data_IF_461855931460
#
_entry.id   IF_461855931460
#
_cell.length_a   1.000
_cell.length_b   1.000
_cell.length_c   1.000
_cell.angle_alpha   90.00
_cell.angle_beta   90.00
_cell.angle_gamma   90.00
#
_symmetry.space_group_name_H-M   'P 1'
#
loop_
_entity.id
_entity.type
_entity.pdbx_description
1 polymer ?
#
# COMPACT_ATOMS: atom_id res chain seq x y z
N UNK A 1 -19.09 -17.79 14.20
CA UNK A 1 -19.56 -16.64 14.59
C UNK A 1 -21.18 -16.88 14.19
N UNK A 2 -22.32 -16.48 14.31
CA UNK A 2 -23.53 -16.79 14.15
C UNK A 2 -24.58 -15.99 13.28
N UNK A 3 -25.20 -16.23 11.69
CA UNK A 3 -25.69 -15.64 10.79
C UNK A 3 -26.53 -14.43 11.71
N UNK A 4 -27.16 -14.44 12.89
CA UNK A 4 -28.14 -13.36 13.20
C UNK A 4 -27.42 -12.61 14.33
N UNK A 5 -26.30 -12.44 14.63
CA UNK A 5 -25.40 -11.31 15.40
C UNK A 5 -24.53 -10.95 14.44
N UNK A 6 -24.37 -11.50 13.20
CA UNK A 6 -22.86 -10.47 12.13
C UNK A 6 -24.10 -9.60 11.51
N UNK A 7 -23.39 -8.52 11.29
CA UNK A 7 -23.68 -7.11 10.40
C UNK A 7 -23.28 -7.37 9.03
N UNK A 8 -24.03 -8.06 8.08
CA UNK A 8 -24.15 -8.25 6.81
C UNK A 8 -25.22 -7.31 6.18
N UNK A 9 -25.31 -5.84 5.69
CA UNK A 9 -26.25 -4.96 4.74
C UNK A 9 -26.49 -5.91 3.94
N UNK A 10 -26.75 -6.73 3.06
CA UNK A 10 -26.88 -7.31 2.00
C UNK A 10 -27.94 -6.15 0.88
N UNK A 11 -27.74 -5.75 -0.17
CA UNK A 11 -28.84 -5.27 -1.34
C UNK A 11 -29.04 -6.33 -2.42
N UNK A 12 -30.33 -5.89 -2.29
CA UNK A 12 -30.98 -6.64 -3.29
C UNK A 12 -31.01 -5.96 -4.80
N UNK A 13 -30.68 -4.35 -4.75
CA UNK A 13 -30.29 -3.87 -6.27
C UNK A 13 -28.64 -3.34 -6.08
N UNK A 14 -28.26 -2.75 -7.17
CA UNK A 14 -27.16 -2.45 -7.64
C UNK A 14 -27.06 -1.15 -7.14
N UNK A 15 -26.21 -0.44 -6.49
CA UNK A 15 -26.44 1.45 -6.37
C UNK A 15 -25.95 1.83 -8.17
N UNK A 16 -26.20 2.39 -8.63
CA UNK A 16 -26.25 3.09 -10.25
C UNK A 16 -24.93 3.18 -10.30
N UNK A 17 -24.20 4.04 -9.20
CA UNK A 17 -22.99 4.78 -9.33
C UNK A 17 -21.80 3.66 -9.54
N UNK A 18 -22.03 2.18 -9.23
CA UNK A 18 -21.23 1.26 -9.58
C UNK A 18 -20.95 1.04 -10.98
N UNK A 19 -20.16 0.89 -11.57
CA UNK A 19 -19.34 0.40 -13.02
C UNK A 19 -19.21 -0.89 -12.91
N UNK A 20 -17.78 -0.97 -12.08
CA UNK A 20 -17.22 -2.45 -12.03
C UNK A 20 -18.10 -3.52 -11.53
N UNK A 21 -17.87 -4.82 -12.05
CA UNK A 21 -18.77 -6.25 -11.33
C UNK A 21 -17.70 -6.35 -10.02
N UNK A 22 -16.81 -6.31 -9.51
CA UNK A 22 -16.24 -6.18 -8.47
C UNK A 22 -16.85 -5.45 -7.40
N UNK A 23 -16.94 -4.05 -7.84
CA UNK A 23 -17.73 -2.78 -7.21
C UNK A 23 -19.07 -2.87 -6.37
N UNK A 24 -19.57 -3.51 -7.83
CA UNK A 24 -21.40 -3.95 -7.40
C UNK A 24 -21.46 -4.92 -6.71
N UNK A 25 -20.62 -6.25 -6.72
CA UNK A 25 -20.23 -7.35 -5.72
C UNK A 25 -20.17 -7.00 -4.23
N UNK A 26 -18.99 -6.52 -4.38
CA UNK A 26 -18.58 -5.82 -2.53
C UNK A 26 -19.52 -4.83 -2.11
N UNK A 27 -20.39 -4.32 -3.00
CA UNK A 27 -21.25 -3.16 -1.90
C UNK A 27 -22.74 -4.70 -2.02
N UNK A 28 -22.83 -5.22 -2.43
CA UNK A 28 -24.31 -6.15 -2.27
C UNK A 28 -24.01 -6.89 -1.47
N UNK A 29 -23.00 -7.61 -1.67
CA UNK A 29 -22.51 -8.37 -0.55
C UNK A 29 -22.51 -7.97 0.99
N UNK A 30 -22.20 -6.58 0.82
CA UNK A 30 -22.11 -6.45 2.47
C UNK A 30 -20.98 -6.11 3.00
N UNK A 31 -19.96 -5.91 1.74
CA UNK A 31 -18.17 -5.89 2.25
C UNK A 31 -17.90 -4.53 2.61
N UNK A 32 -18.47 -3.85 1.60
CA UNK A 32 -17.68 -2.47 1.87
C UNK A 32 -19.12 -1.55 1.97
N UNK A 33 -18.97 0.01 2.45
CA UNK A 33 -19.31 1.08 2.09
C UNK A 33 -18.74 1.96 2.35
N UNK A 34 -18.88 3.18 0.76
CA UNK A 34 -18.39 4.13 0.46
C UNK A 34 -18.83 5.28 1.72
N UNK A 35 -17.76 5.95 2.08
CA UNK A 35 -18.14 7.05 3.43
C UNK A 35 -17.82 8.61 3.01
N UNK A 36 -17.22 8.53 1.77
CA UNK A 36 -16.54 9.55 0.83
C UNK A 36 -16.47 9.23 -0.48
N UNK A 37 -16.12 10.22 -1.48
CA UNK A 37 -15.55 9.46 -3.14
C UNK A 37 -14.11 9.35 -2.63
N UNK A 38 -14.02 8.39 -2.96
CA UNK A 38 -12.60 7.32 -2.70
C UNK A 38 -12.41 6.89 -1.23
N UNK A 39 -13.51 7.04 -0.25
CA UNK A 39 -13.13 6.04 0.93
C UNK A 39 -14.16 5.37 1.26
N UNK A 40 -13.57 4.17 1.46
CA UNK A 40 -14.61 2.80 1.97
C UNK A 40 -14.44 2.60 3.05
N UNK A 41 -15.31 2.20 3.84
CA UNK A 41 -15.58 1.54 5.17
C UNK A 41 -15.22 -0.11 4.75
N UNK A 42 -14.83 -1.15 5.37
CA UNK A 42 -14.90 -2.54 4.84
C UNK A 42 -15.62 -3.08 6.20
N UNK A 43 -17.08 -3.17 5.68
CA UNK A 43 -17.43 -4.21 6.94
C UNK A 43 -17.21 -5.18 7.49
N UNK A 44 -17.69 -5.89 8.39
CA UNK A 44 -17.16 -7.44 8.85
C UNK A 44 -16.77 -8.06 7.89
N UNK A 45 -17.01 -8.57 6.55
CA UNK A 45 -16.48 -9.55 5.52
C UNK A 45 -15.83 -9.22 4.52
N UNK A 46 -15.63 -7.86 4.69
CA UNK A 46 -14.76 -7.32 4.18
C UNK A 46 -13.11 -6.91 4.91
N UNK A 47 -13.26 -6.96 6.27
CA UNK A 47 -12.61 -6.61 6.93
C UNK A 47 -11.57 -8.02 7.13
N UNK A 48 -12.98 -8.79 7.44
CA UNK A 48 -11.75 -10.27 7.28
C UNK A 48 -11.37 -11.02 5.80
N UNK A 49 -11.78 -10.60 4.78
CA UNK A 49 -10.74 -10.91 3.61
C UNK A 49 -9.68 -10.27 3.31
N UNK A 50 -9.75 -8.80 3.86
CA UNK A 50 -8.15 -8.08 3.63
C UNK A 50 -7.34 -8.77 4.91
N UNK A 51 -8.03 -9.27 6.05
CA UNK A 51 -6.86 -9.82 6.92
C UNK A 51 -6.45 -10.88 6.89
N UNK A 52 -7.32 -11.74 5.94
CA UNK A 52 -6.60 -12.70 4.84
C UNK A 52 -5.50 -12.93 3.85
N UNK A 53 -5.69 -11.62 3.20
CA UNK A 53 -5.16 -11.46 2.03
C UNK A 53 -4.03 -10.92 2.99
N UNK A 54 -3.84 -9.98 3.51
CA UNK A 54 -2.67 -9.32 4.28
C UNK A 54 -1.93 -10.33 5.23
N UNK A 55 -2.32 -11.36 5.99
CA UNK A 55 -1.62 -12.92 6.18
C UNK A 55 -0.80 -13.50 5.49
N UNK A 56 -1.60 -13.93 4.07
CA UNK A 56 -0.62 -14.47 2.49
C UNK A 56 0.28 -13.36 2.65
N UNK A 57 0.53 -11.90 2.41
CA UNK A 57 1.62 -11.12 2.01
C UNK A 57 2.30 -10.88 2.95
N UNK A 58 2.22 -11.24 4.33
CA UNK A 58 3.16 -11.11 5.76
C UNK A 58 3.78 -12.57 5.61
N UNK A 59 3.34 -13.66 5.54
CA UNK A 59 4.18 -15.24 5.50
C UNK A 59 5.14 -15.08 4.20
N UNK A 60 4.68 -14.40 2.94
CA UNK A 60 6.02 -14.27 1.77
C UNK A 60 6.73 -13.83 1.86
N UNK A 61 6.60 -12.13 3.07
CA UNK A 61 7.19 -11.02 2.75
C UNK A 61 8.58 -11.71 4.02
N UNK A 62 7.88 -12.15 5.64
CA UNK A 62 8.81 -12.88 6.41
C UNK A 62 9.70 -14.08 5.58
N UNK A 63 8.67 -14.87 5.16
CA UNK A 63 10.10 -15.82 4.38
C UNK A 63 10.78 -15.37 3.70
N UNK A 64 10.96 -14.55 2.93
CA UNK A 64 12.69 -13.83 2.35
C UNK A 64 13.21 -12.85 3.46
N UNK A 65 12.62 -13.17 5.06
CA UNK A 65 13.96 -12.41 5.76
C UNK A 65 13.27 -10.93 6.06
N UNK A 66 12.54 -10.28 5.41
CA UNK A 66 12.01 -8.83 5.70
C UNK A 66 11.25 -8.88 7.00
N UNK A 67 11.18 -7.88 7.76
CA UNK A 67 11.12 -7.43 8.87
C UNK A 67 9.89 -6.16 8.74
N UNK A 68 8.65 -6.75 9.53
CA UNK A 68 7.33 -6.01 9.77
C UNK A 68 7.59 -4.72 10.01
N UNK A 69 7.13 -3.39 10.42
CA UNK A 69 7.15 -2.48 10.99
C UNK A 69 5.92 -1.85 11.06
N UNK A 70 5.33 -0.86 11.77
CA UNK A 70 4.02 0.15 12.35
C UNK A 70 4.68 1.47 12.02
N UNK A 71 4.54 2.36 10.83
CA UNK A 71 5.18 3.94 10.87
C UNK A 71 3.91 4.55 10.67
N UNK A 72 3.97 6.13 11.04
CA UNK A 72 2.68 6.61 11.33
C UNK A 72 2.35 6.92 9.80
N UNK A 73 1.41 7.50 9.80
CA UNK A 73 0.75 7.56 8.11
C UNK A 73 1.10 9.18 8.21
N UNK A 74 1.22 10.08 9.37
CA UNK A 74 1.22 11.50 9.11
C UNK A 74 2.60 11.75 9.04
N UNK A 75 2.89 12.03 8.22
CA UNK A 75 4.82 12.81 7.96
C UNK A 75 5.08 14.27 8.14
N UNK A 76 6.30 14.63 9.15
CA UNK A 76 6.62 15.79 8.78
C UNK A 76 6.85 16.62 6.97
N UNK A 77 6.43 17.60 6.70
CA UNK A 77 6.88 17.98 5.41
C UNK A 77 7.99 18.24 5.41
N UNK A 78 9.20 18.46 6.23
CA UNK A 78 10.57 18.30 6.09
C UNK A 78 11.10 17.46 5.86
N UNK A 79 10.40 16.40 6.05
CA UNK A 79 11.56 14.64 5.21
C UNK A 79 10.95 14.79 4.04
N UNK A 80 9.60 15.33 3.18
CA UNK A 80 9.42 15.41 1.93
C UNK A 80 10.35 16.38 1.44
N UNK A 81 10.71 17.59 1.81
CA UNK A 81 11.31 18.83 1.47
C UNK A 81 12.49 18.29 1.39
N UNK A 82 13.20 17.70 1.90
CA UNK A 82 14.68 17.17 1.78
C UNK A 82 15.05 16.26 1.37
N UNK A 83 13.89 15.07 0.51
CA UNK A 83 14.14 14.50 -0.47
C UNK A 83 13.83 15.39 -1.62
N UNK A 84 13.08 16.37 -2.03
CA UNK A 84 12.59 17.03 -3.09
C UNK A 84 11.25 16.73 -3.72
N UNK A 85 10.74 16.13 -2.90
CA UNK A 85 9.21 15.03 -3.89
C UNK A 85 8.18 15.99 -2.90
N UNK A 86 8.53 16.99 -1.38
CA UNK A 86 7.18 17.95 -1.43
C UNK A 86 6.72 18.02 -2.81
N UNK A 87 7.09 19.17 -3.37
CA UNK A 87 6.92 19.44 -4.22
C UNK A 87 6.42 19.04 -5.44
N UNK A 88 6.99 18.32 -6.19
CA UNK A 88 7.49 17.32 -7.30
C UNK A 88 5.59 16.30 -7.27
N UNK A 89 5.49 15.71 -5.93
CA UNK A 89 3.92 15.04 -5.38
C UNK A 89 2.77 15.87 -5.92
N UNK A 90 3.34 17.60 -6.18
CA UNK A 90 2.04 18.37 -6.19
C UNK A 90 0.48 17.98 -5.42
N UNK A 91 -0.20 18.25 -6.29
CA UNK A 91 -2.13 17.70 -5.87
C UNK A 91 -2.53 16.65 -5.57
N UNK A 92 -1.50 15.68 -5.56
CA UNK A 92 -1.55 14.01 -5.13
C UNK A 92 -1.75 14.09 -4.20
N UNK A 93 -0.64 14.99 -3.25
CA UNK A 93 -0.25 14.98 -1.96
C UNK A 93 -1.05 15.97 -0.69
N UNK A 94 -1.93 14.84 0.07
CA UNK A 94 -2.51 15.63 1.46
C UNK A 94 -1.76 16.08 2.03
N UNK A 95 -2.06 17.59 2.28
CA UNK A 95 -1.20 18.81 3.03
C UNK A 95 -2.35 18.73 4.27
N UNK A 96 -1.73 19.30 5.16
CA UNK A 96 -2.27 19.70 6.43
C UNK A 96 -1.57 20.15 7.38
N UNK A 97 -1.98 21.42 8.29
CA UNK A 97 -1.57 22.49 8.76
C UNK A 97 -1.76 21.66 10.58
N UNK A 98 -1.29 21.86 11.43
CA UNK A 98 -1.50 21.29 12.63
C UNK A 98 -2.26 22.97 13.66
N UNK A 99 -2.41 22.92 14.62
CA UNK A 99 -2.48 24.00 15.63
C UNK A 99 -1.49 24.26 15.72
N UNK A 100 -0.50 24.32 15.80
CA UNK A 100 1.21 24.85 15.71
C UNK A 100 1.78 25.18 14.92
N UNK A 101 1.22 24.96 13.45
CA UNK A 101 1.59 25.48 12.44
C UNK A 101 2.82 24.99 11.73
N UNK A 102 3.04 23.34 11.64
CA UNK A 102 3.88 22.80 11.62
C UNK A 102 2.85 22.08 10.58
N UNK A 103 3.56 22.24 9.19
CA UNK A 103 3.02 21.60 7.74
C UNK A 103 3.46 19.93 7.87
N UNK A 104 2.87 19.15 7.67
CA UNK A 104 2.58 18.38 7.53
C UNK A 104 1.65 17.27 6.24
N UNK A 105 1.98 16.22 5.77
CA UNK A 105 1.04 15.40 5.12
C UNK A 105 0.97 14.05 5.27
N UNK A 106 -0.49 13.50 4.74
CA UNK A 106 -0.54 12.20 5.00
C UNK A 106 0.63 11.51 3.87
N UNK A 107 0.45 10.16 4.51
CA UNK A 107 1.97 9.46 3.74
C UNK A 107 1.07 8.73 2.48
N UNK A 108 1.93 9.35 1.36
CA UNK A 108 1.48 8.88 -0.10
C UNK A 108 1.87 7.19 -0.28
N UNK A 109 3.38 7.09 0.29
CA UNK A 109 4.58 6.24 0.74
C UNK A 109 5.35 6.94 1.60
N UNK A 110 6.22 5.67 2.29
CA UNK A 110 7.42 5.68 2.75
C UNK A 110 8.58 5.74 2.76
N UNK A 111 9.33 5.93 1.12
CA UNK A 111 10.63 6.14 1.09
C UNK A 111 11.33 7.02 2.12
N UNK A 112 10.94 8.20 2.06
CA UNK A 112 11.39 9.23 3.11
C UNK A 112 11.79 8.65 4.43
N UNK A 113 10.46 7.95 5.06
CA UNK A 113 10.46 7.76 6.19
C UNK A 113 11.44 6.81 6.65
N UNK A 114 11.54 5.45 5.76
CA UNK A 114 12.20 4.19 6.23
C UNK A 114 13.89 4.91 5.76
N UNK A 115 14.15 5.65 5.17
CA UNK A 115 15.42 6.22 4.76
C UNK A 115 15.48 7.27 6.05
N UNK A 116 14.66 7.46 6.90
CA UNK A 116 15.48 8.18 7.80
C UNK A 116 15.51 7.09 9.07
N UNK A 117 14.76 6.00 9.31
CA UNK A 117 15.05 4.96 9.67
C UNK A 117 16.37 4.53 9.52
N UNK A 118 16.96 4.01 8.56
CA UNK A 118 17.48 3.63 8.08
C UNK A 118 19.58 4.12 8.41
N UNK A 119 19.40 5.88 8.51
CA UNK A 119 20.35 6.16 8.88
C UNK A 119 20.72 5.93 10.42
N UNK A 120 20.21 4.79 11.04
CA UNK A 120 20.56 4.46 12.34
C UNK A 120 21.58 3.27 12.06
N UNK A 121 21.72 2.76 10.05
CA UNK A 121 22.80 1.55 10.16
C UNK A 121 24.26 2.44 10.14
N UNK A 122 25.06 2.24 11.00
CA UNK A 122 26.19 2.76 10.74
C UNK A 122 27.33 1.96 10.48
N UNK A 123 27.11 0.35 10.25
CA UNK A 123 28.25 -0.60 9.33
C UNK A 123 27.43 -1.20 8.33
N UNK A 124 28.54 -1.53 7.45
CA UNK A 124 28.46 -2.33 6.10
C UNK A 124 27.67 -3.63 6.24
N UNK A 125 28.45 -4.42 8.15
CA UNK A 125 28.35 -5.08 9.05
C UNK A 125 26.77 -5.72 9.13
N UNK A 126 25.74 -4.38 9.24
CA UNK A 126 24.52 -4.65 9.43
C UNK A 126 23.66 -4.69 7.90
N UNK A 127 24.19 -4.52 6.96
CA UNK A 127 23.17 -4.96 5.52
C UNK A 127 23.91 -5.96 4.97
N UNK A 128 22.42 -7.03 4.30
CA UNK A 128 21.51 -6.35 4.20
C UNK A 128 20.48 -6.03 5.06
N UNK A 129 19.49 -4.86 5.42
CA UNK A 129 18.42 -4.93 5.97
C UNK A 129 17.26 -4.84 4.67
N UNK A 130 16.08 -5.54 5.36
CA UNK A 130 14.83 -5.56 4.21
C UNK A 130 13.92 -5.24 5.33
N UNK A 131 12.72 -4.37 5.25
CA UNK A 131 11.75 -3.85 6.01
C UNK A 131 10.34 -3.76 5.35
N UNK A 132 9.26 -3.80 5.78
CA UNK A 132 8.17 -3.55 5.18
C UNK A 132 7.25 -3.14 5.77
N UNK A 133 5.83 -2.97 5.79
CA UNK A 133 4.22 -2.49 6.48
C UNK A 133 3.15 -2.96 5.70
N UNK A 134 2.30 -3.40 6.37
CA UNK A 134 1.04 -3.10 6.13
C UNK A 134 -0.13 -2.30 6.51
N UNK A 135 0.10 -0.87 5.61
CA UNK A 135 -0.35 0.49 6.21
C UNK A 135 -1.49 1.34 5.19
N UNK A 136 -2.25 1.78 5.78
CA UNK A 136 -3.25 2.82 5.40
C UNK A 136 -2.52 4.19 4.50
N UNK A 137 -2.60 4.30 2.71
CA UNK A 137 -2.02 5.04 2.87
C UNK A 137 -3.14 6.28 2.09
N UNK A 138 -2.55 7.37 1.10
CA UNK A 138 -3.74 8.59 0.98
C UNK A 138 -3.16 9.37 -0.03
N UNK A 139 -3.80 9.28 -1.16
CA UNK A 139 -3.33 10.26 -2.12
C UNK A 139 -5.19 10.94 -2.92
N UNK A 140 -4.78 11.69 -3.20
CA UNK A 140 -5.42 12.71 -3.15
C UNK A 140 -6.41 12.38 -4.93
N UNK A 141 -6.58 11.40 -5.69
CA UNK A 141 -6.90 10.90 -6.46
C UNK A 141 -7.87 11.68 -7.12
N UNK A 142 -7.86 12.61 -8.29
CA UNK A 142 -8.68 13.42 -8.99
C UNK A 142 -10.05 12.64 -9.51
N UNK A 143 -9.88 11.25 -9.43
CA UNK A 143 -11.36 10.97 -10.19
C UNK A 143 -11.04 9.10 -9.50
N UNK A 144 -11.41 9.34 -8.53
CA UNK A 144 -11.51 8.05 -7.71
C UNK A 144 -12.83 7.27 -8.29
N UNK A 145 -12.51 5.87 -8.91
CA UNK A 145 -13.86 5.30 -9.62
C UNK A 145 -13.55 3.68 -9.43
N UNK A 146 -14.31 2.85 -9.87
CA UNK A 146 -14.29 1.12 -9.49
C UNK A 146 -14.08 0.40 -8.89
N UNK A 147 -14.71 1.02 -7.26
CA UNK A 147 -14.77 0.40 -6.05
C UNK A 147 -13.18 0.75 -5.13
N UNK A 148 -13.09 -0.39 -4.92
CA UNK A 148 -11.67 -0.45 -3.97
C UNK A 148 -10.22 -0.60 -5.13
N UNK A 149 -10.30 -0.17 -6.29
CA UNK A 149 -9.76 -0.31 -7.67
C UNK A 149 -8.70 0.84 -7.29
N UNK A 150 -9.73 2.21 -7.44
CA UNK A 150 -8.76 3.41 -7.84
C UNK A 150 -9.37 3.98 -6.62
N UNK A 151 -8.83 4.39 -5.28
CA UNK A 151 -9.10 5.30 -4.72
C UNK A 151 -8.65 6.21 -3.85
N UNK A 152 -8.97 7.06 -3.01
CA UNK A 152 -7.72 8.11 -1.60
C UNK A 152 -7.49 7.73 -1.10
N UNK A 153 -7.80 6.49 -0.48
CA UNK A 153 -7.54 5.86 0.78
C UNK A 153 -7.05 4.65 1.00
N UNK A 154 -6.41 4.16 0.59
CA UNK A 154 -6.07 1.78 0.52
C UNK A 154 -5.56 1.50 1.02
N UNK A 155 -5.20 0.58 1.49
CA UNK A 155 -4.31 -0.17 2.36
C UNK A 155 -3.10 -1.24 1.17
N UNK A 156 -1.91 -0.58 1.11
CA UNK A 156 -0.80 -1.05 0.66
C UNK A 156 0.16 -1.74 1.79
N UNK A 157 0.82 -3.01 1.18
CA UNK A 157 2.36 -3.82 1.30
C UNK A 157 2.91 -2.70 0.70
N UNK A 158 4.06 -2.42 1.58
CA UNK A 158 5.04 -1.19 0.89
C UNK A 158 6.21 -1.99 1.50
N UNK A 159 7.30 -2.41 1.06
CA UNK A 159 8.96 -3.04 1.34
C UNK A 159 9.88 -2.25 1.01
N UNK A 160 11.10 -2.37 1.90
CA UNK A 160 12.14 -1.30 1.33
C UNK A 160 13.50 -2.12 1.58
N UNK A 161 14.50 -2.33 1.02
CA UNK A 161 15.27 -3.28 1.07
C UNK A 161 16.45 -2.13 0.71
N UNK A 162 17.79 -2.29 1.63
CA UNK A 162 19.01 -1.72 1.98
C UNK A 162 20.35 -2.26 1.49
N UNK A 163 20.94 -2.21 1.10
CA UNK A 163 22.01 -2.80 0.24
C UNK A 163 23.77 -2.26 0.27
N UNK A 164 24.36 -2.76 0.51
CA UNK A 164 25.25 -2.18 0.33
C UNK A 164 25.92 -1.80 -0.88
N UNK A 165 25.78 -2.40 -2.37
CA UNK A 165 25.98 -2.62 -3.39
C UNK A 165 25.00 -3.04 -4.52
N UNK A 166 25.35 -2.48 -5.33
CA UNK A 166 24.04 -2.89 -6.78
C UNK A 166 23.95 -4.40 -6.76
N UNK A 167 24.67 -5.44 -6.19
CA UNK A 167 24.36 -6.83 -6.31
C UNK A 167 23.80 -7.13 -5.40
N UNK A 168 23.96 -6.82 -3.95
CA UNK A 168 23.00 -7.15 -3.00
C UNK A 168 21.75 -6.57 -3.29
N UNK A 169 21.48 -5.11 -4.40
CA UNK A 169 20.04 -4.74 -4.43
C UNK A 169 19.45 -5.18 -5.56
N UNK A 170 19.99 -6.21 -6.33
CA UNK A 170 19.37 -7.39 -7.43
C UNK A 170 19.09 -8.34 -6.79
N UNK A 171 19.95 -9.10 -5.91
CA UNK A 171 19.26 -10.17 -4.81
C UNK A 171 18.22 -9.80 -4.58
N UNK A 172 18.16 -8.35 -3.45
CA UNK A 172 16.64 -8.04 -2.95
C UNK A 172 15.64 -7.73 -4.13
N UNK A 173 15.79 -7.23 -4.84
CA UNK A 173 14.93 -6.99 -5.81
C UNK A 173 14.53 -8.49 -6.29
N UNK A 174 15.24 -9.46 -7.01
CA UNK A 174 14.75 -11.06 -7.02
C UNK A 174 14.09 -11.90 -5.82
N UNK A 175 14.48 -11.56 -4.88
CA UNK A 175 13.55 -12.15 -3.75
C UNK A 175 12.59 -11.83 -3.60
N UNK A 176 12.11 -10.41 -3.87
CA UNK A 176 10.81 -9.36 -3.84
C UNK A 176 10.23 -9.87 -4.98
N UNK A 177 10.42 -9.88 -6.27
CA UNK A 177 10.12 -11.03 -7.47
C UNK A 177 9.24 -11.71 -7.10
N UNK A 178 10.41 -13.07 -7.18
CA UNK A 178 10.25 -14.07 -6.08
C UNK A 178 8.71 -14.40 -5.37
N UNK A 179 8.73 -13.71 -3.94
CA UNK A 179 7.60 -13.81 -3.26
C UNK A 179 6.41 -12.90 -3.78
N UNK A 180 6.48 -12.11 -4.71
CA UNK A 180 5.24 -11.36 -4.84
C UNK A 180 4.56 -12.35 -6.23
N UNK A 181 5.23 -13.13 -6.55
CA UNK A 181 4.61 -14.44 -7.61
C UNK A 181 4.21 -15.22 -6.70
N UNK A 182 4.61 -15.56 -5.73
CA UNK A 182 3.98 -17.07 -4.56
C UNK A 182 2.55 -16.17 -3.81
N UNK A 183 2.93 -15.27 -3.63
CA UNK A 183 1.83 -14.00 -3.02
C UNK A 183 0.59 -14.45 -3.85
N UNK A 184 0.50 -14.13 -5.71
CA UNK A 184 0.01 -13.98 -6.31
C UNK A 184 -1.03 -15.14 -6.44
N UNK A 185 0.29 -16.19 -6.84
CA UNK A 185 -0.37 -17.73 -6.91
C UNK A 185 -1.02 -18.05 -5.64
N UNK A 186 -0.73 -17.86 -4.20
CA UNK A 186 -1.74 -18.03 -3.22
C UNK A 186 -3.11 -17.62 -3.29
N UNK A 187 -3.11 -16.51 -3.70
CA UNK A 187 -4.17 -15.87 -4.10
C UNK A 187 -5.36 -16.16 -4.77
N UNK A 188 -4.41 -16.96 -5.94
CA UNK A 188 -5.09 -17.35 -7.18
C UNK A 188 -5.66 -16.92 -8.32
N UNK A 189 -4.70 -15.71 -8.24
CA UNK A 189 -4.72 -14.97 -9.07
C UNK A 189 -3.88 -15.00 -10.19
N UNK A 190 -3.66 -14.64 -11.80
CA UNK A 190 -2.92 -14.86 -13.06
C UNK A 190 -2.34 -13.90 -13.20
N UNK A 191 -1.26 -13.51 -11.99
CA UNK A 191 -0.87 -12.43 -12.09
C UNK A 191 1.04 -12.25 -13.24
N UNK A 192 0.82 -11.38 -14.01
CA UNK A 192 2.30 -11.33 -14.63
C UNK A 192 2.99 -10.35 -14.57
N UNK A 193 4.55 -10.29 -15.02
CA UNK A 193 5.34 -9.17 -14.45
C UNK A 193 5.60 -8.69 -15.66
N UNK A 194 5.54 -6.87 -16.05
CA UNK A 194 5.82 -6.25 -16.97
C UNK A 194 6.79 -5.43 -17.13
N UNK A 195 7.57 -4.77 -17.76
CA UNK A 195 8.31 -3.80 -17.59
C UNK A 195 7.46 -2.46 -17.66
N UNK A 196 7.91 -1.39 -16.39
CA UNK A 196 7.00 -0.50 -15.73
C UNK A 196 7.75 0.69 -15.92
N UNK A 197 7.36 1.88 -15.85
CA UNK A 197 7.97 3.18 -15.42
C UNK A 197 8.78 3.45 -13.90
N UNK A 198 9.34 3.64 -13.47
CA UNK A 198 9.85 4.28 -12.27
C UNK A 198 9.06 5.24 -11.60
N UNK A 199 8.49 6.38 -12.78
CA UNK A 199 7.83 7.32 -12.56
C UNK A 199 8.46 8.01 -11.45
N UNK A 200 7.84 8.83 -10.20
CA UNK A 200 7.88 9.86 -9.68
C UNK A 200 8.89 9.10 -8.08
N UNK A 201 8.81 7.60 -7.99
CA UNK A 201 9.83 6.73 -7.39
C UNK A 201 11.36 6.78 -7.51
N UNK A 202 11.68 7.57 -8.67
CA UNK A 202 13.01 7.94 -9.12
C UNK A 202 13.36 6.17 -9.41
N UNK A 203 15.04 5.83 -9.90
CA UNK A 203 15.25 4.96 -9.92
C UNK A 203 15.35 4.28 -11.34
N UNK A 204 15.81 3.25 -11.60
CA UNK A 204 16.50 2.17 -12.83
C UNK A 204 15.21 1.00 -12.98
N UNK A 205 15.80 -0.19 -12.80
CA UNK A 205 14.67 -1.50 -13.37
C UNK A 205 13.04 -1.11 -12.33
N UNK A 206 12.47 -1.64 -13.31
CA UNK A 206 10.98 -1.69 -12.49
C UNK A 206 9.94 -2.48 -13.31
N UNK A 207 9.05 -3.19 -12.25
CA UNK A 207 7.96 -4.49 -13.06
C UNK A 207 6.81 -4.15 -11.77
N UNK A 208 5.70 -3.82 -13.14
CA UNK A 208 4.40 -4.44 -12.67
C UNK A 208 3.86 -5.48 -12.65
N UNK A 209 3.35 -6.07 -11.59
CA UNK A 209 1.94 -6.90 -11.75
C UNK A 209 1.20 -6.85 -12.24
N UNK A 210 0.56 -7.54 -13.48
CA UNK A 210 -0.57 -7.24 -13.85
C UNK A 210 -1.03 -8.36 -13.39
N UNK A 211 -2.85 -8.25 -13.90
CA UNK A 211 -4.20 -9.50 -13.10
C UNK A 211 -5.22 -9.12 -14.11
#
# INVERSE_FOLDING_TARGET
MRWSKLFIPTLKETPGDAEAISHKLLIRAGFVRQLHAGHYSLLPLGLRSHNKVAAIIREEMDAIGDQEFSLPAMHPAALWQESGRWETMGAEMFRLEDRRGNELALGMTHEEVFTTLAREITSYRDLPQSWYQVQTKFRDEPRPKAGLLRVREFFMKDAYSFDLDTAGLDASFEAHRGAYQRIFDRLGLPAFPVMASSGAMGGGQSLEFMV
#
